data_IF_068190985781
#
_entry.id   IF_068190985781
#
_cell.length_a   1.000
_cell.length_b   1.000
_cell.length_c   1.000
_cell.angle_alpha   90.00
_cell.angle_beta   90.00
_cell.angle_gamma   90.00
#
_symmetry.space_group_name_H-M   'P 1'
#
loop_
_entity.id
_entity.type
_entity.pdbx_description
1 polymer ?
#
# COMPACT_ATOMS: atom_id res chain seq x y z
N UNK A 1 3.19 1.67 19.84
CA UNK A 1 4.09 1.62 18.84
C UNK A 1 3.47 1.73 17.13
N UNK A 2 4.16 2.67 16.80
CA UNK A 2 3.39 2.73 14.79
C UNK A 2 4.49 1.89 13.97
N UNK A 3 4.13 1.71 13.28
CA UNK A 3 5.20 1.22 11.86
C UNK A 3 4.73 1.79 11.04
N UNK A 4 5.39 1.92 10.35
CA UNK A 4 5.45 2.51 8.93
C UNK A 4 6.14 0.91 7.65
N UNK A 5 5.42 0.76 6.61
CA UNK A 5 4.98 -0.27 5.50
C UNK A 5 5.60 0.50 4.57
N UNK A 6 5.96 0.05 3.54
CA UNK A 6 6.45 0.51 2.21
C UNK A 6 6.52 -0.39 1.41
N UNK A 7 5.87 -1.55 1.05
CA UNK A 7 5.67 -2.40 0.08
C UNK A 7 5.63 -1.30 -1.31
N UNK A 8 6.26 -2.58 -2.20
CA UNK A 8 6.54 -2.11 -3.54
C UNK A 8 5.61 -3.21 -4.88
N UNK A 9 5.12 -2.67 -5.53
CA UNK A 9 4.01 -3.57 -6.32
C UNK A 9 4.80 -3.10 -7.90
N UNK A 10 5.04 -4.61 -8.57
CA UNK A 10 5.69 -4.27 -10.25
C UNK A 10 4.39 -3.80 -11.09
N UNK A 11 3.50 -2.81 -10.46
CA UNK A 11 2.41 -2.11 -11.17
C UNK A 11 2.45 -1.05 -11.17
N UNK A 12 2.21 0.03 -12.38
CA UNK A 12 2.49 1.33 -12.64
C UNK A 12 1.86 2.15 -13.66
N UNK A 13 0.64 1.21 -14.32
CA UNK A 13 -0.33 1.63 -15.52
C UNK A 13 -1.60 1.84 -15.19
N UNK A 14 -1.73 0.51 -14.60
CA UNK A 14 -3.34 -0.40 -14.50
C UNK A 14 -3.38 0.72 -13.07
N UNK A 15 -4.66 1.38 -12.86
CA UNK A 15 -5.12 2.17 -12.09
C UNK A 15 -5.60 1.25 -11.20
N UNK A 16 -6.79 0.18 -11.64
CA UNK A 16 -7.37 -0.69 -11.25
C UNK A 16 -6.84 -1.47 -10.75
N UNK A 17 -5.82 -1.81 -10.86
CA UNK A 17 -5.34 -2.90 -10.37
C UNK A 17 -4.44 -2.28 -8.61
N UNK A 18 -4.03 -1.41 -8.78
CA UNK A 18 -3.41 -0.40 -8.16
C UNK A 18 -4.32 -0.09 -7.05
N UNK A 19 -5.65 0.26 -7.50
CA UNK A 19 -6.94 0.35 -6.68
C UNK A 19 -7.03 -0.80 -5.92
N UNK A 20 -7.22 -1.92 -6.12
CA UNK A 20 -7.48 -3.24 -5.77
C UNK A 20 -6.06 -3.51 -4.74
N UNK A 21 -4.96 -3.32 -4.85
CA UNK A 21 -4.36 -3.26 -3.93
C UNK A 21 -4.57 -2.41 -2.60
N UNK A 22 -4.79 -1.54 -3.13
CA UNK A 22 -4.87 -0.06 -2.02
C UNK A 22 -6.41 -0.52 -0.84
N UNK A 23 -7.17 -0.78 -1.36
CA UNK A 23 -8.63 -0.87 -1.27
C UNK A 23 -8.85 -2.17 -0.27
N UNK A 24 -7.64 -3.23 -0.34
CA UNK A 24 -7.44 -4.42 0.44
C UNK A 24 -6.30 -4.07 1.75
N UNK A 25 -5.41 -3.03 1.53
CA UNK A 25 -4.65 -2.35 2.54
C UNK A 25 -5.74 -1.78 3.67
N UNK A 26 -6.96 -1.00 2.99
CA UNK A 26 -7.47 -0.21 3.62
C UNK A 26 -8.58 -0.99 4.66
N UNK A 27 -8.88 -2.03 3.95
CA UNK A 27 -9.59 -2.92 4.83
C UNK A 27 -9.22 -3.60 6.15
N UNK A 28 -8.02 -3.14 6.28
CA UNK A 28 -7.35 -4.30 7.87
C UNK A 28 -7.20 -2.75 8.55
N UNK A 29 -8.61 -3.16 9.42
CA UNK A 29 -8.34 -2.15 10.38
C UNK A 29 -6.88 -2.06 11.93
N UNK A 30 -6.88 -0.42 11.98
CA UNK A 30 -5.70 -0.19 12.53
C UNK A 30 -4.37 0.18 11.62
N UNK A 31 -4.77 0.06 10.05
CA UNK A 31 -4.10 1.01 9.45
C UNK A 31 -4.62 1.80 8.67
N UNK A 32 -3.98 3.18 8.15
CA UNK A 32 -3.92 4.44 7.91
C UNK A 32 -3.05 4.25 6.30
N UNK A 33 -3.51 4.38 5.18
CA UNK A 33 -2.85 4.67 4.09
C UNK A 33 -2.44 6.13 3.62
N UNK A 34 -0.96 6.42 3.34
CA UNK A 34 -0.77 7.65 3.50
C UNK A 34 -0.41 8.02 2.29
N UNK A 35 0.00 7.29 1.16
CA UNK A 35 0.59 7.91 0.05
C UNK A 35 0.30 6.12 -1.10
N UNK A 36 0.04 6.96 -2.35
CA UNK A 36 0.06 5.73 -3.23
C UNK A 36 0.84 6.69 -4.67
N UNK A 37 2.46 6.25 -5.17
CA UNK A 37 3.06 7.21 -5.72
C UNK A 37 3.16 5.67 -6.81
N UNK A 38 2.05 5.93 -8.47
CA UNK A 38 2.59 4.62 -9.20
C UNK A 38 3.41 5.46 -10.49
N UNK A 39 4.70 5.07 -10.67
CA UNK A 39 5.38 4.64 -11.04
C UNK A 39 4.96 4.44 -13.05
N UNK A 40 4.85 5.17 -13.43
CA UNK A 40 4.35 4.41 -14.92
C UNK A 40 5.21 4.26 -16.30
N UNK A 41 6.62 4.99 -16.01
CA UNK A 41 7.57 4.64 -16.78
C UNK A 41 8.79 3.32 -16.36
N UNK A 42 8.72 3.18 -14.63
CA UNK A 42 8.63 2.27 -14.24
C UNK A 42 8.55 1.05 -14.02
N UNK A 43 6.69 1.07 -14.30
CA UNK A 43 5.79 -0.06 -14.09
C UNK A 43 5.77 -0.45 -12.30
N UNK A 44 5.70 0.31 -11.52
CA UNK A 44 6.25 -0.13 -10.12
C UNK A 44 5.41 1.30 -9.32
N UNK A 45 4.49 0.71 -8.62
CA UNK A 45 3.70 1.82 -7.34
C UNK A 45 4.68 1.36 -6.24
N UNK A 46 4.63 2.72 -5.16
CA UNK A 46 5.33 2.67 -3.80
C UNK A 46 4.07 2.99 -3.12
N UNK A 47 3.76 2.30 -2.44
CA UNK A 47 2.48 2.02 -1.43
C UNK A 47 3.36 2.72 -0.24
N UNK A 48 2.71 3.40 0.85
CA UNK A 48 3.19 4.08 1.96
C UNK A 48 2.17 4.18 2.95
N UNK A 49 2.17 3.11 4.18
CA UNK A 49 0.93 2.83 5.05
C UNK A 49 1.39 2.71 6.38
N UNK A 50 0.45 3.26 7.55
CA UNK A 50 1.64 3.11 9.09
C UNK A 50 0.05 2.50 9.62
N UNK A 51 0.65 1.80 10.82
CA UNK A 51 -0.49 1.08 11.44
C UNK A 51 0.06 0.54 13.09
N UNK A 52 -0.52 -0.27 14.04
CA UNK A 52 0.14 -1.28 14.79
C UNK A 52 1.01 -2.44 14.06
N UNK A 53 2.07 -2.87 14.36
CA UNK A 53 3.21 -3.85 14.22
C UNK A 53 1.98 -5.02 13.75
N UNK A 54 1.07 -5.56 14.23
CA UNK A 54 0.41 -7.21 13.80
C UNK A 54 -0.82 -6.19 12.91
N UNK A 55 -1.46 -5.51 12.42
CA UNK A 55 -2.18 -4.89 11.66
C UNK A 55 -1.08 -4.33 10.35
N UNK A 56 0.06 -4.01 10.28
CA UNK A 56 0.79 -3.83 9.22
C UNK A 56 1.04 -5.09 8.75
N UNK A 57 1.73 -6.01 9.75
CA UNK A 57 1.82 -7.42 8.79
C UNK A 57 0.86 -7.99 8.70
N UNK A 58 -0.71 -7.79 9.18
CA UNK A 58 -1.62 -8.11 8.09
C UNK A 58 -1.92 -7.82 7.16
N UNK A 59 -1.73 -6.05 6.55
CA UNK A 59 -2.41 -5.43 5.51
C UNK A 59 -1.01 -5.43 4.18
N UNK A 60 0.19 -6.26 4.60
CA UNK A 60 1.62 -6.03 3.98
C UNK A 60 1.02 -7.22 3.13
#
# INVERSE_FOLDING_TARGET
>A
MIVECVPNFSEGRDLNIIKQITDEIEKVDGVRLLNVDPGKATNRTVVTFVGHPDAVVQAA
#
